data_IF_310891580862
#
_entry.id   IF_310891580862
#
_cell.length_a   1.000
_cell.length_b   1.000
_cell.length_c   1.000
_cell.angle_alpha   90.00
_cell.angle_beta   90.00
_cell.angle_gamma   90.00
#
_symmetry.space_group_name_H-M   'P 1'
#
loop_
_entity.id
_entity.type
_entity.pdbx_description
1 polymer ?
#
# COMPACT_ATOMS: atom_id res chain seq x y z
N UNK A 1 14.69 -22.67 5.72
CA UNK A 1 15.22 -21.32 5.83
C UNK A 1 14.30 -20.18 5.31
N UNK A 2 14.38 -19.29 6.30
CA UNK A 2 13.27 -17.79 5.38
C UNK A 2 13.95 -16.21 5.33
N UNK A 3 13.76 -15.68 4.14
CA UNK A 3 14.51 -14.45 3.62
C UNK A 3 12.57 -13.30 3.82
N UNK A 4 13.27 -12.39 4.19
CA UNK A 4 12.20 -11.25 4.78
C UNK A 4 12.85 -9.95 3.47
N UNK A 5 11.76 -8.99 2.74
CA UNK A 5 11.56 -7.98 1.64
C UNK A 5 10.40 -7.81 2.23
N UNK A 6 11.00 -6.24 1.51
CA UNK A 6 9.61 -5.16 1.34
C UNK A 6 8.09 -6.22 0.65
N UNK A 7 7.38 -5.73 0.49
CA UNK A 7 5.86 -6.49 -0.54
C UNK A 7 6.81 -6.19 -1.79
N UNK A 8 6.13 -7.10 -2.92
CA UNK A 8 6.82 -6.63 -3.98
C UNK A 8 5.29 -6.74 -4.62
N UNK A 9 4.55 -6.49 -5.81
CA UNK A 9 3.56 -6.13 -6.47
C UNK A 9 3.39 -7.28 -6.77
N UNK A 10 3.54 -8.49 -6.96
CA UNK A 10 3.13 -9.79 -7.28
C UNK A 10 2.30 -10.39 -6.24
N UNK A 11 3.27 -10.22 -5.03
CA UNK A 11 2.25 -10.36 -3.31
C UNK A 11 1.34 -9.55 -3.12
N UNK A 12 1.92 -7.93 -3.20
CA UNK A 12 0.63 -7.26 -3.14
C UNK A 12 -0.82 -7.38 -3.95
N UNK A 13 -0.51 -7.78 -5.33
CA UNK A 13 -1.90 -7.42 -6.59
C UNK A 13 -2.70 -9.00 -5.54
N UNK A 14 -1.72 -10.25 -5.93
CA UNK A 14 -2.19 -11.53 -5.06
C UNK A 14 -2.76 -11.32 -4.31
N UNK A 15 -2.71 -10.65 -3.41
CA UNK A 15 -3.36 -10.25 -1.55
C UNK A 15 -4.84 -9.84 -1.90
N UNK A 16 -4.79 -8.80 -2.81
CA UNK A 16 -5.79 -8.41 -3.16
C UNK A 16 -7.18 -9.38 -3.99
N UNK A 17 -6.70 -9.93 -4.59
CA UNK A 17 -7.31 -11.37 -6.06
C UNK A 17 -7.68 -12.30 -4.18
N UNK A 18 -6.41 -12.63 -3.70
CA UNK A 18 -7.22 -13.63 -2.77
C UNK A 18 -8.42 -12.94 -1.84
N UNK A 19 -8.30 -11.78 -1.11
CA UNK A 19 -9.12 -10.83 -0.60
C UNK A 19 -10.75 -10.87 -1.19
N UNK A 20 -10.44 -10.68 -2.40
CA UNK A 20 -11.60 -10.05 -3.53
C UNK A 20 -12.51 -11.95 -3.81
N UNK A 21 -11.54 -13.04 -3.57
CA UNK A 21 -12.03 -14.41 -4.02
C UNK A 21 -13.00 -14.36 -2.44
N UNK A 22 -12.11 -14.20 -1.49
CA UNK A 22 -13.11 -14.80 -0.23
C UNK A 22 -14.12 -13.55 0.26
N UNK A 23 -15.20 -13.08 -1.03
CA UNK A 23 -15.93 -12.20 -0.69
C UNK A 23 -16.05 -10.97 -1.36
N UNK A 24 -15.08 -10.03 -0.49
CA UNK A 24 -14.62 -8.47 -0.56
C UNK A 24 -14.95 -8.29 -2.21
N UNK A 25 -15.53 -8.25 -3.05
CA UNK A 25 -15.27 -8.30 -4.72
C UNK A 25 -14.84 -7.01 -5.06
N UNK A 26 -15.18 -5.95 -4.58
CA UNK A 26 -15.13 -4.76 -4.81
C UNK A 26 -13.38 -4.16 -4.04
N UNK A 27 -12.60 -4.75 -3.14
CA UNK A 27 -11.77 -4.24 -2.54
C UNK A 27 -10.45 -3.84 -2.68
N UNK A 28 -10.13 -4.14 -4.55
CA UNK A 28 -9.21 -3.43 -4.97
C UNK A 28 -9.75 -1.85 -5.26
N UNK A 29 -10.77 -1.51 -5.30
CA UNK A 29 -11.47 -0.14 -5.36
C UNK A 29 -11.61 0.25 -4.22
N UNK A 30 -11.00 -0.58 -2.72
CA UNK A 30 -11.49 0.49 -1.31
C UNK A 30 -10.46 0.99 -1.35
N UNK A 31 -10.63 1.92 -0.87
CA UNK A 31 -10.06 3.21 -0.29
C UNK A 31 -10.92 3.59 1.23
N UNK A 32 -10.00 3.73 2.31
CA UNK A 32 -10.26 3.90 3.88
C UNK A 32 -9.77 5.09 4.31
N UNK A 33 -10.64 6.29 4.53
CA UNK A 33 -9.80 7.65 4.87
C UNK A 33 -10.37 8.17 6.24
N UNK A 34 -9.36 8.35 6.97
CA UNK A 34 -10.06 8.37 8.31
C UNK A 34 -10.32 9.79 8.88
N UNK A 35 -9.03 10.64 8.05
CA UNK A 35 -8.84 12.24 7.88
C UNK A 35 -8.39 12.63 9.70
N UNK A 36 -8.23 11.54 10.46
CA UNK A 36 -7.83 11.66 12.09
C UNK A 36 -6.47 11.41 12.29
N UNK A 37 -5.24 11.52 10.96
CA UNK A 37 -4.02 11.04 11.28
C UNK A 37 -3.94 9.26 11.06
N UNK A 38 -2.89 8.93 11.41
CA UNK A 38 -2.11 7.35 11.50
C UNK A 38 -3.01 7.13 12.88
N UNK A 39 -3.27 5.53 12.53
CA UNK A 39 -3.64 4.42 13.54
C UNK A 39 -2.73 3.35 13.52
N UNK A 40 -3.24 2.91 14.86
CA UNK A 40 -2.50 1.64 14.86
C UNK A 40 -2.55 0.38 14.04
N UNK A 41 -2.62 -0.54 13.51
CA UNK A 41 -2.73 -1.30 12.05
C UNK A 41 -3.85 -1.50 13.17
N UNK A 42 -4.99 -2.07 11.90
CA UNK A 42 -5.83 -2.55 12.08
C UNK A 42 -7.12 -1.89 12.91
N UNK A 43 -6.76 -0.24 13.21
CA UNK A 43 -7.68 0.25 13.91
C UNK A 43 -8.49 1.37 12.91
N UNK A 44 -8.26 1.30 12.02
CA UNK A 44 -9.02 1.96 10.73
C UNK A 44 -10.40 1.15 10.25
N UNK A 45 -10.22 -0.28 10.92
CA UNK A 45 -11.53 -1.07 10.23
C UNK A 45 -11.28 -1.68 8.84
N UNK A 46 -9.51 -1.59 8.31
CA UNK A 46 -9.87 -2.09 7.31
C UNK A 46 -8.66 -4.01 7.44
N UNK A 47 -9.60 -4.51 8.05
CA UNK A 47 -9.20 -5.72 8.01
C UNK A 47 -10.10 -6.69 7.26
N UNK A 48 -9.01 -7.57 6.53
CA UNK A 48 -9.76 -8.47 5.30
C UNK A 48 -8.75 -10.03 5.69
N UNK A 49 -9.56 -11.14 5.71
CA UNK A 49 -8.76 -12.38 5.87
C UNK A 49 -7.51 -12.23 6.72
N UNK A 50 -7.56 -11.30 7.82
CA UNK A 50 -6.31 -11.50 8.78
C UNK A 50 -5.60 -11.02 8.30
N UNK A 51 -5.92 -9.68 7.34
CA UNK A 51 -4.84 -9.06 6.75
C UNK A 51 -5.04 -7.24 6.76
N UNK A 52 -4.59 -6.59 7.64
CA UNK A 52 -4.84 -5.20 7.64
C UNK A 52 -4.27 -4.00 6.99
N UNK A 53 -4.90 -3.01 6.92
CA UNK A 53 -4.78 -1.54 6.25
C UNK A 53 -3.99 -1.53 4.79
N UNK A 54 -4.57 -3.19 4.68
CA UNK A 54 -4.20 -2.40 2.77
C UNK A 54 -5.07 -1.40 2.04
N UNK A 55 -5.99 -0.59 2.27
CA UNK A 55 -6.69 0.37 1.88
C UNK A 55 -6.75 1.58 2.87
N UNK A 56 -5.88 1.71 3.18
CA UNK A 56 -5.53 3.75 3.55
C UNK A 56 -4.44 3.08 4.73
N UNK A 57 -4.67 3.76 5.60
CA UNK A 57 -3.98 4.49 6.98
C UNK A 57 -2.43 4.93 6.63
N UNK A 58 -1.29 4.28 5.73
CA UNK A 58 -0.87 4.83 5.05
C UNK A 58 -0.49 3.98 3.54
N UNK A 59 0.88 5.19 3.15
CA UNK A 59 1.15 4.59 2.09
C UNK A 59 2.31 3.39 2.35
N UNK A 60 2.75 2.42 1.51
CA UNK A 60 3.65 1.22 1.65
C UNK A 60 4.45 1.35 0.94
N UNK A 61 5.60 1.61 1.42
CA UNK A 61 7.05 1.28 0.53
C UNK A 61 6.38 -0.38 -0.37
N UNK A 62 6.92 -0.66 -1.29
CA UNK A 62 7.11 -1.71 -2.27
C UNK A 62 8.77 -1.70 -2.88
N UNK A 63 8.72 -2.90 -3.64
CA UNK A 63 10.58 -3.27 -4.46
C UNK A 63 9.81 -3.19 -5.57
N UNK A 64 8.51 -2.51 -6.09
CA UNK A 64 8.61 -2.21 -7.43
C UNK A 64 9.24 -1.09 -7.84
N UNK A 65 9.40 -1.09 -9.16
CA UNK A 65 10.31 -0.11 -9.73
C UNK A 65 9.23 0.61 -11.06
N UNK A 66 9.17 1.74 -11.04
CA UNK A 66 8.37 2.49 -11.87
C UNK A 66 9.03 3.50 -12.94
N UNK A 67 8.64 3.13 -14.16
CA UNK A 67 9.86 3.76 -15.18
C UNK A 67 8.98 5.23 -15.24
N UNK A 68 7.68 5.79 -14.34
CA UNK A 68 7.05 6.84 -14.67
C UNK A 68 7.84 8.64 -14.32
N UNK A 69 8.09 9.17 -15.45
CA UNK A 69 8.49 10.22 -15.43
C UNK A 69 7.96 11.90 -15.34
N UNK A 70 7.37 11.91 -14.17
CA UNK A 70 6.53 13.03 -13.94
C UNK A 70 7.64 14.47 -14.27
N UNK A 71 6.75 15.05 -14.88
CA UNK A 71 7.04 16.89 -15.62
C UNK A 71 8.36 17.60 -14.48
N UNK A 72 8.15 16.88 -13.08
CA UNK A 72 9.34 17.73 -12.26
C UNK A 72 10.38 16.85 -11.55
N UNK A 73 10.31 15.07 -11.56
CA UNK A 73 11.19 14.20 -11.02
C UNK A 73 11.32 12.79 -11.26
N UNK A 74 12.22 12.46 -11.36
CA UNK A 74 12.23 10.67 -11.40
C UNK A 74 11.03 10.22 -10.09
N UNK A 75 10.35 9.37 -10.63
CA UNK A 75 10.11 8.78 -9.64
C UNK A 75 10.01 6.91 -9.51
N UNK A 76 11.08 6.38 -9.48
CA UNK A 76 11.75 5.08 -9.45
C UNK A 76 10.91 4.60 -8.26
N UNK A 77 10.30 4.70 -7.36
CA UNK A 77 9.72 4.01 -5.99
C UNK A 77 8.25 3.81 -6.18
N UNK A 78 7.99 2.80 -5.96
CA UNK A 78 6.53 2.78 -6.12
C UNK A 78 5.81 2.46 -4.68
N UNK A 79 4.28 3.24 -4.20
CA UNK A 79 4.05 3.22 -3.03
C UNK A 79 2.81 2.68 -3.49
N UNK A 80 2.32 1.60 -2.55
CA UNK A 80 0.81 1.45 -2.70
C UNK A 80 -0.15 1.59 -1.37
N UNK A 81 -1.62 1.23 -1.36
CA UNK A 81 -2.94 1.24 -0.25
C UNK A 81 -3.40 2.27 0.19
N UNK A 82 -2.45 3.66 0.06
CA UNK A 82 -3.58 4.68 0.12
C UNK A 82 -3.07 5.32 1.18
N UNK A 83 -2.99 6.22 2.00
CA UNK A 83 -3.34 7.28 2.83
C UNK A 83 -4.60 7.78 3.58
N UNK A 84 -4.44 8.06 5.00
CA UNK A 84 -5.30 8.36 5.71
C UNK A 84 -6.04 10.03 5.21
N UNK A 85 -5.50 10.53 4.81
CA UNK A 85 -6.04 12.05 4.24
C UNK A 85 -5.53 11.81 2.48
N UNK A 86 -5.39 10.90 1.91
CA UNK A 86 -5.22 11.20 1.08
C UNK A 86 -6.46 11.36 -0.24
N UNK A 87 -6.29 11.71 -1.38
CA UNK A 87 -7.07 11.40 -2.49
C UNK A 87 -8.44 10.33 -2.35
N UNK A 88 -9.43 10.04 -3.01
CA UNK A 88 -10.22 9.58 -3.22
C UNK A 88 -9.47 8.36 -4.14
N UNK A 89 -8.85 8.72 -5.37
CA UNK A 89 -8.16 7.62 -6.09
C UNK A 89 -6.96 6.89 -5.77
N UNK A 90 -6.67 7.42 -4.57
CA UNK A 90 -5.65 6.38 -4.18
C UNK A 90 -6.09 4.96 -3.53
N UNK A 91 -6.44 4.14 -3.90
CA UNK A 91 -7.11 2.99 -3.94
C UNK A 91 -6.55 1.55 -3.44
N UNK A 92 -7.16 0.58 -3.20
CA UNK A 92 -6.06 -0.69 -2.80
C UNK A 92 -5.06 -1.04 -3.86
N UNK A 93 -5.24 -1.00 -5.02
CA UNK A 93 -4.67 -1.38 -6.19
C UNK A 93 -4.21 -0.39 -7.02
N UNK A 94 -4.43 0.67 -6.52
CA UNK A 94 -3.42 1.89 -7.00
C UNK A 94 -2.12 2.12 -7.30
N UNK A 95 -1.40 2.78 -7.63
CA UNK A 95 0.52 2.53 -7.53
C UNK A 95 0.06 3.91 -7.97
N UNK A 96 1.42 4.91 -6.80
CA UNK A 96 1.87 6.04 -6.51
C UNK A 96 3.12 5.99 -6.90
N UNK A 97 3.62 6.43 -7.27
CA UNK A 97 5.33 6.99 -7.26
C UNK A 97 5.96 8.09 -6.67
N UNK A 98 7.08 7.88 -6.10
CA UNK A 98 7.79 8.53 -5.36
C UNK A 98 9.49 8.64 -5.38
N UNK A 99 9.63 9.42 -4.99
CA UNK A 99 11.25 9.44 -5.05
C UNK A 99 11.69 9.46 -3.83
N UNK A 100 12.70 8.19 -3.55
CA UNK A 100 13.71 7.49 -2.51
C UNK A 100 13.72 8.70 -1.35
N UNK A 101 13.87 9.32 -1.34
CA UNK A 101 14.03 10.81 -0.36
C UNK A 101 13.32 11.24 0.07
N UNK A 102 12.21 11.15 -0.70
CA UNK A 102 10.87 12.03 -0.22
C UNK A 102 10.69 11.12 1.19
N UNK A 103 10.57 12.43 1.66
CA UNK A 103 10.78 11.99 3.49
C UNK A 103 8.96 12.51 3.73
N UNK A 104 8.17 13.36 3.28
CA UNK A 104 7.20 13.95 2.83
C UNK A 104 6.73 14.83 4.02
N UNK A 105 6.21 15.70 3.88
CA UNK A 105 5.60 16.62 5.72
C UNK A 105 4.79 15.96 6.48
N UNK A 106 4.17 15.12 5.94
CA UNK A 106 2.90 13.76 6.67
C UNK A 106 3.71 12.51 7.52
N UNK A 107 4.52 12.15 6.97
CA UNK A 107 4.86 10.76 7.61
C UNK A 107 4.16 10.01 7.01
N UNK A 108 3.78 9.84 6.47
CA UNK A 108 2.32 9.27 5.94
C UNK A 108 3.04 8.05 4.79
N UNK A 109 3.74 6.98 5.37
CA UNK A 109 4.85 5.99 4.67
C UNK A 109 4.86 5.24 5.58
N UNK A 110 4.49 3.96 5.51
CA UNK A 110 5.17 2.43 5.96
C UNK A 110 5.60 1.41 5.20
N UNK A 111 5.94 0.18 5.49
CA UNK A 111 6.07 -0.74 4.55
C UNK A 111 5.28 -2.29 4.93
N UNK A 112 5.30 -2.80 4.48
CA UNK A 112 5.08 -4.10 4.56
C UNK A 112 6.08 -5.37 4.37
N UNK A 113 6.41 -6.41 5.31
CA UNK A 113 7.35 -7.06 5.06
C UNK A 113 6.69 -8.50 4.95
N UNK A 114 7.27 -8.84 3.28
CA UNK A 114 6.93 -10.47 3.20
C UNK A 114 7.87 -11.32 3.35
N UNK A 115 7.59 -12.53 3.91
CA UNK A 115 8.31 -13.61 4.51
C UNK A 115 8.12 -14.64 3.33
N UNK A 116 9.54 -15.13 2.96
CA UNK A 116 10.18 -16.26 1.81
C UNK A 116 10.16 -17.48 2.67
N UNK A 117 9.48 -18.86 2.56
CA UNK A 117 10.49 -20.02 2.71
C UNK A 117 10.95 -20.11 1.07
N UNK A 118 12.33 -20.54 1.49
CA UNK A 118 13.25 -21.63 0.61
C UNK A 118 13.19 -22.82 0.91
#
# INVERSE_FOLDING_TARGET
YVESDLVNSYAWDTTIVYIQAMGNKNYANANKRTNTGFKNTGAIGDEKCKISDMAGNAFEWTTEYSTYVSSKKNCPCVIRGGVHNGAIYYTTCARACNDATYIGSTGARSFRILLYVK
#
